data_IF_814512915336
#
_entry.id   IF_814512915336
#
_cell.length_a   1.000
_cell.length_b   1.000
_cell.length_c   1.000
_cell.angle_alpha   90.00
_cell.angle_beta   90.00
_cell.angle_gamma   90.00
#
_symmetry.space_group_name_H-M   'P 1'
#
loop_
_entity.id
_entity.type
_entity.pdbx_description
1 polymer ?
#
# COMPACT_ATOMS: atom_id res chain seq x y z
N UNK A 1 42.66 2.41 -2.39
CA UNK A 1 42.35 3.64 -2.05
C UNK A 1 40.31 3.43 -1.28
N UNK A 2 40.96 2.62 0.24
CA UNK A 2 39.40 1.62 0.30
C UNK A 2 38.73 3.13 0.98
N UNK A 3 37.38 3.37 1.02
CA UNK A 3 36.75 3.71 1.63
C UNK A 3 36.41 3.16 3.00
N UNK A 4 37.19 4.00 4.06
CA UNK A 4 36.73 3.49 5.40
C UNK A 4 35.26 3.88 6.19
N UNK A 5 34.67 3.34 6.22
CA UNK A 5 33.11 3.39 7.17
C UNK A 5 33.11 3.78 8.82
N UNK A 6 32.39 4.53 8.90
CA UNK A 6 32.38 5.14 10.23
C UNK A 6 30.87 5.01 10.46
N UNK A 7 30.92 4.34 11.90
CA UNK A 7 29.64 3.91 12.99
C UNK A 7 29.38 5.10 13.90
N UNK A 8 28.07 5.61 13.58
CA UNK A 8 28.10 6.47 15.04
C UNK A 8 26.53 5.85 15.71
N UNK A 9 27.03 5.60 17.41
CA UNK A 9 26.25 4.96 18.43
C UNK A 9 25.81 6.97 18.51
N UNK A 10 24.68 6.60 19.02
CA UNK A 10 23.98 7.95 20.03
C UNK A 10 22.92 7.48 20.88
N UNK A 11 23.35 7.28 22.16
CA UNK A 11 22.57 7.52 23.61
C UNK A 11 21.95 8.85 23.74
N UNK A 12 20.82 8.71 24.25
CA UNK A 12 19.57 9.41 25.08
C UNK A 12 19.95 11.04 24.75
N UNK A 13 18.61 11.28 24.83
CA UNK A 13 18.08 12.48 25.32
C UNK A 13 17.50 14.13 24.47
N UNK A 14 16.51 14.15 23.79
CA UNK A 14 15.45 15.00 24.00
C UNK A 14 15.94 16.56 23.57
N UNK A 15 15.40 17.75 22.49
CA UNK A 15 14.99 18.75 22.43
C UNK A 15 14.13 18.90 21.29
N UNK A 16 12.61 18.62 21.13
CA UNK A 16 11.45 18.74 19.69
C UNK A 16 11.73 19.91 18.79
N UNK A 17 11.01 20.01 17.75
CA UNK A 17 9.93 19.58 17.22
C UNK A 17 9.86 19.29 15.41
N UNK A 18 8.82 19.17 14.85
CA UNK A 18 8.64 18.26 13.76
C UNK A 18 8.49 18.20 12.39
N UNK A 19 9.46 17.50 11.40
CA UNK A 19 8.38 17.26 10.14
C UNK A 19 8.93 15.65 10.00
N UNK A 20 7.62 14.99 10.36
CA UNK A 20 8.35 13.25 10.35
C UNK A 20 8.28 13.02 9.11
N UNK A 21 8.85 12.51 8.25
CA UNK A 21 8.79 10.84 7.51
C UNK A 21 9.80 9.35 7.85
N UNK A 22 8.99 9.03 8.92
CA UNK A 22 9.38 7.76 9.16
C UNK A 22 10.10 6.83 8.19
N UNK A 23 10.92 6.24 7.87
CA UNK A 23 11.00 5.74 7.04
C UNK A 23 10.78 4.44 7.87
N UNK A 24 9.87 4.18 8.16
CA UNK A 24 9.59 2.51 8.50
C UNK A 24 10.48 1.52 7.97
N UNK A 25 11.23 0.82 8.77
CA UNK A 25 12.06 -0.47 8.53
C UNK A 25 11.36 -1.42 7.88
N UNK A 26 11.96 -1.99 6.93
CA UNK A 26 11.98 -3.15 5.95
C UNK A 26 11.58 -3.90 6.54
N UNK A 27 11.03 -4.62 7.33
CA UNK A 27 10.44 -5.81 7.99
C UNK A 27 10.07 -6.65 7.22
N UNK A 28 10.52 -8.21 6.86
CA UNK A 28 10.15 -8.72 6.29
C UNK A 28 8.56 -9.33 6.04
N UNK A 29 8.21 -9.05 5.35
CA UNK A 29 6.89 -8.88 4.83
C UNK A 29 6.31 -10.03 4.78
N UNK A 30 5.31 -11.00 5.31
CA UNK A 30 4.44 -11.70 4.71
C UNK A 30 3.86 -11.13 3.51
N UNK A 31 3.54 -12.39 2.33
CA UNK A 31 2.86 -12.06 1.34
C UNK A 31 1.42 -10.63 1.19
N UNK A 32 1.98 -9.52 1.61
CA UNK A 32 0.67 -8.27 1.56
C UNK A 32 0.29 -8.30 0.29
N UNK A 33 -1.00 -8.46 -0.22
CA UNK A 33 -1.66 -7.97 -1.68
C UNK A 33 -1.73 -6.53 -1.72
N UNK A 34 -0.67 -5.97 -2.34
CA UNK A 34 -0.25 -4.69 -2.82
C UNK A 34 -1.34 -4.72 -3.97
N UNK A 35 -2.17 -4.33 -3.91
CA UNK A 35 -2.88 -3.87 -5.60
C UNK A 35 -1.71 -2.43 -5.96
N UNK A 36 -1.48 -2.40 -7.23
CA UNK A 36 -1.25 -1.10 -7.84
C UNK A 36 -1.62 -0.92 -9.35
N UNK A 37 -1.98 -0.58 -10.25
CA UNK A 37 -2.40 -0.18 -11.32
C UNK A 37 -1.13 -0.59 -12.71
N UNK A 38 -1.28 -1.49 -13.35
CA UNK A 38 0.10 -1.29 -14.41
C UNK A 38 -0.29 -0.20 -15.66
N UNK A 39 -1.44 0.70 -15.50
CA UNK A 39 -1.47 1.24 -17.02
C UNK A 39 -2.06 2.99 -15.52
N UNK A 40 -1.94 4.34 -16.67
CA UNK A 40 -1.76 5.53 -16.02
C UNK A 40 -3.61 5.70 -15.99
N UNK A 41 -4.11 6.28 -14.97
CA UNK A 41 -5.33 6.45 -15.68
C UNK A 41 -6.08 7.30 -14.46
N UNK A 42 -8.01 7.51 -13.61
CA UNK A 42 -8.67 8.29 -12.84
C UNK A 42 -9.12 7.35 -12.24
N UNK A 43 -9.02 7.61 -10.73
CA UNK A 43 -10.15 6.70 -10.20
C UNK A 43 -11.30 7.02 -10.04
N UNK A 44 -12.20 6.08 -10.43
CA UNK A 44 -13.50 6.65 -10.55
C UNK A 44 -14.66 6.12 -9.52
N UNK A 45 -14.10 4.99 -8.73
CA UNK A 45 -15.03 5.17 -7.07
C UNK A 45 -13.87 4.37 -6.51
N UNK A 46 -14.05 3.82 -5.49
CA UNK A 46 -13.56 3.06 -4.50
C UNK A 46 -14.48 2.55 -3.50
N UNK A 47 -14.21 1.39 -3.29
CA UNK A 47 -15.52 0.06 -2.74
C UNK A 47 -15.39 -0.21 -1.11
N UNK A 48 -13.91 -0.34 -0.79
CA UNK A 48 -13.74 -0.50 0.41
C UNK A 48 -12.90 0.65 1.21
N UNK A 49 -12.58 0.38 2.35
CA UNK A 49 -12.18 1.66 3.40
C UNK A 49 -10.95 0.44 4.16
N UNK A 50 -10.28 1.20 4.75
CA UNK A 50 -9.21 0.92 5.73
C UNK A 50 -9.98 -0.28 7.17
N UNK A 51 -9.56 -1.41 7.37
CA UNK A 51 -10.00 -2.65 8.37
C UNK A 51 -11.21 -2.98 7.35
N UNK A 52 -11.79 -2.88 6.49
CA UNK A 52 -13.10 -3.68 5.41
C UNK A 52 -12.19 -5.38 5.65
N UNK A 53 -12.92 -6.56 5.45
CA UNK A 53 -12.57 -7.64 5.17
C UNK A 53 -13.12 -7.73 3.57
N UNK A 54 -12.12 -8.37 3.12
CA UNK A 54 -12.30 -8.38 1.44
C UNK A 54 -11.79 -9.95 0.84
N UNK A 55 -12.83 -10.61 -0.07
CA UNK A 55 -12.52 -11.93 -0.72
C UNK A 55 -12.25 -11.47 -1.91
N UNK A 56 -11.01 -12.58 -2.35
CA UNK A 56 -10.44 -12.67 -3.31
C UNK A 56 -11.53 -12.39 -4.52
N UNK A 57 -10.98 -11.19 -5.56
CA UNK A 57 -12.32 -11.48 -6.65
C UNK A 57 -13.38 -10.14 -6.31
N UNK A 58 -13.36 -9.54 -5.08
CA UNK A 58 -14.14 -9.16 -4.73
C UNK A 58 -13.29 -7.18 -5.14
N UNK A 59 -14.68 -6.76 -6.14
CA UNK A 59 -14.37 -5.52 -6.69
C UNK A 59 -13.88 -4.37 -5.59
N UNK A 60 -12.89 -3.95 -5.24
CA UNK A 60 -12.15 -3.14 -4.38
C UNK A 60 -12.50 -1.41 -5.28
N UNK A 61 -11.76 -1.71 -6.12
CA UNK A 61 -12.23 -0.30 -6.98
C UNK A 61 -12.46 0.04 -8.48
N UNK A 62 -13.04 1.00 -8.88
CA UNK A 62 -13.42 1.42 -10.50
C UNK A 62 -11.48 2.13 -10.92
N UNK A 63 -10.91 2.17 -11.77
CA UNK A 63 -10.66 2.89 -12.54
C UNK A 63 -10.35 3.31 -14.00
N UNK A 64 -10.45 4.22 -14.11
CA UNK A 64 -10.65 4.78 -15.80
C UNK A 64 -9.42 5.11 -16.63
N UNK A 65 -9.13 4.46 -17.77
CA UNK A 65 -8.50 4.60 -18.33
C UNK A 65 -8.52 4.36 -19.84
N UNK A 66 -8.46 4.54 -20.96
CA UNK A 66 -8.09 4.93 -22.36
C UNK A 66 -10.23 4.82 -22.71
N UNK A 67 -10.84 5.77 -21.80
CA UNK A 67 -12.25 5.81 -22.07
C UNK A 67 -12.97 4.56 -21.45
N UNK A 68 -12.14 3.66 -20.75
CA UNK A 68 -12.78 2.13 -20.39
C UNK A 68 -12.65 2.42 -19.44
N UNK A 69 -13.60 1.80 -18.16
CA UNK A 69 -13.69 1.31 -16.81
C UNK A 69 -13.12 0.14 -16.84
N UNK A 70 -12.23 0.02 -15.56
CA UNK A 70 -12.06 -1.33 -15.46
C UNK A 70 -12.13 -1.50 -14.13
N UNK A 71 -12.39 -2.87 -13.86
CA UNK A 71 -12.64 -3.19 -12.11
C UNK A 71 -11.54 -3.89 -11.95
N UNK A 72 -10.83 -3.32 -10.80
CA UNK A 72 -9.79 -3.66 -9.83
C UNK A 72 -10.46 -4.69 -8.95
N UNK A 73 -9.80 -5.82 -8.84
CA UNK A 73 -10.02 -6.78 -7.81
C UNK A 73 -8.95 -7.10 -6.87
N UNK A 74 -9.78 -7.69 -5.33
CA UNK A 74 -8.28 -8.35 -4.64
C UNK A 74 -8.10 -9.51 -5.31
N UNK A 75 -6.67 -9.22 -5.09
CA UNK A 75 -5.91 -10.72 -5.74
C UNK A 75 -5.96 -11.44 -4.39
N UNK A 76 -6.61 -11.72 -3.26
CA UNK A 76 -5.93 -12.29 -2.14
C UNK A 76 -7.78 -12.02 -1.47
N UNK A 77 -8.25 -13.04 -0.69
CA UNK A 77 -9.13 -12.68 0.93
C UNK A 77 -8.13 -11.92 2.05
N UNK A 78 -8.61 -11.02 2.16
CA UNK A 78 -7.91 -10.80 3.99
C UNK A 78 -8.32 -8.96 4.17
N UNK A 79 -7.56 -8.80 5.15
CA UNK A 79 -7.97 -7.31 5.82
C UNK A 79 -7.83 -6.08 5.01
N UNK A 80 -8.32 -4.98 4.29
CA UNK A 80 -7.71 -4.14 3.90
C UNK A 80 -7.06 -2.79 5.14
N UNK A 81 -5.89 -2.84 4.82
CA UNK A 81 -4.21 -2.25 5.52
C UNK A 81 -4.30 -0.84 4.92
N UNK A 82 -4.86 -0.69 4.21
CA UNK A 82 -4.21 1.11 3.34
C UNK A 82 -5.02 1.30 2.54
N UNK A 83 -5.37 2.62 2.29
CA UNK A 83 -5.82 3.16 1.02
C UNK A 83 -5.64 4.10 0.71
N UNK A 84 -4.30 4.61 -0.31
CA UNK A 84 -3.71 5.33 -0.93
C UNK A 84 -4.04 6.53 -1.75
N UNK A 85 -5.40 6.29 -2.09
CA UNK A 85 -6.27 7.02 -3.01
C UNK A 85 -7.60 7.72 -2.76
N UNK A 86 -8.00 8.74 -3.62
CA UNK A 86 -9.60 8.87 -3.47
C UNK A 86 -9.94 8.54 -4.68
N UNK A 87 -11.72 8.69 -4.93
CA UNK A 87 -12.11 9.15 -6.47
C UNK A 87 -11.56 9.97 -6.62
N UNK A 88 -11.65 10.62 -7.79
CA UNK A 88 -11.08 11.35 -8.77
C UNK A 88 -9.38 11.72 -8.76
N UNK A 89 -8.58 10.90 -8.37
CA UNK A 89 -7.18 11.38 -8.23
C UNK A 89 -6.35 10.82 -9.54
N UNK A 90 -5.82 11.09 -10.20
CA UNK A 90 -4.82 10.61 -11.65
C UNK A 90 -3.81 9.70 -10.77
N UNK A 91 -3.79 8.49 -11.24
CA UNK A 91 -2.54 7.34 -11.13
C UNK A 91 -1.91 7.41 -11.79
N UNK A 92 -1.04 7.01 -11.73
CA UNK A 92 0.48 6.65 -12.62
C UNK A 92 0.64 4.88 -12.47
N UNK A 93 1.16 4.84 -13.36
CA UNK A 93 1.45 3.08 -13.38
C UNK A 93 2.53 2.67 -12.25
N UNK A 94 2.46 1.85 -11.49
CA UNK A 94 3.06 0.99 -10.69
C UNK A 94 2.58 1.46 -9.18
N UNK A 95 2.02 2.80 -9.16
CA UNK A 95 1.81 3.52 -7.84
C UNK A 95 0.57 2.36 -6.94
N UNK A 96 1.49 2.29 -5.78
CA UNK A 96 0.29 1.09 -5.01
C UNK A 96 -1.02 2.12 -4.16
N UNK A 97 -2.36 1.15 -4.52
CA UNK A 97 -3.33 1.84 -4.45
C UNK A 97 -4.28 1.63 -3.17
N UNK A 98 -4.10 0.17 -3.14
CA UNK A 98 -4.74 -0.66 -1.61
C UNK A 98 -3.69 -1.57 -1.16
N UNK A 99 -3.24 -1.97 -0.01
CA UNK A 99 -3.10 -2.85 0.71
C UNK A 99 -4.12 -3.75 1.48
N UNK A 100 -3.99 -5.07 0.99
CA UNK A 100 -4.60 -6.06 1.79
C UNK A 100 -3.49 -6.91 2.51
N UNK A 101 -3.96 -7.54 3.79
CA UNK A 101 -3.23 -8.09 4.24
C UNK A 101 -3.98 -9.78 4.17
N UNK A 102 -3.00 -10.64 4.10
CA UNK A 102 -4.12 -12.01 4.37
C UNK A 102 -4.23 -12.20 5.79
N UNK A 103 -5.37 -12.66 6.23
CA UNK A 103 -5.49 -13.73 7.42
C UNK A 103 -4.73 -15.04 7.53
N UNK A 104 -3.76 -14.89 8.87
CA UNK A 104 -3.01 -16.07 8.97
C UNK A 104 -4.42 -16.99 9.00
N UNK A 105 -4.17 -18.41 8.18
CA UNK A 105 -4.84 -19.17 7.93
C UNK A 105 -3.55 -20.22 9.28
N UNK A 106 -4.16 -20.04 10.68
CA UNK A 106 -3.31 -21.39 11.25
C UNK A 106 -3.81 -22.45 10.63
N UNK A 107 -2.71 -23.33 10.21
CA UNK A 107 -2.62 -24.65 9.86
C UNK A 107 -2.82 -25.44 11.07
N UNK A 108 -3.77 -26.08 10.99
CA UNK A 108 -4.14 -27.14 12.38
C UNK A 108 -3.01 -28.80 12.08
#
# INVERSE_FOLDING_TARGET
>A
MEGKSFRIEIEGGSVGDPTGNKRKKKGRGKKSGTISSTIPGKIVSIAVEEGNIVAEGDVVMILEAMKMQNEIQAPLSGSVTAVNCKPGDSIEANSPLIVIQPEEKKTE
#
